data_IF_139944884340
#
_entry.id   IF_139944884340
#
_cell.length_a   1.000
_cell.length_b   1.000
_cell.length_c   1.000
_cell.angle_alpha   90.00
_cell.angle_beta   90.00
_cell.angle_gamma   90.00
#
_symmetry.space_group_name_H-M   'P 1'
#
loop_
_entity.id
_entity.type
_entity.pdbx_description
1 polymer ?
#
# COMPACT_ATOMS: atom_id res chain seq x y z
N UNK A 1 29.94 -5.01 3.61
CA UNK A 1 28.91 -3.72 3.83
C UNK A 1 29.45 -2.05 4.33
N UNK A 2 29.08 -1.61 3.27
CA UNK A 2 29.52 -0.19 3.93
C UNK A 2 29.00 0.40 5.29
N UNK A 3 29.53 0.73 6.40
CA UNK A 3 28.80 0.67 7.62
C UNK A 3 28.04 -0.63 7.90
N UNK A 4 28.58 -1.53 7.77
CA UNK A 4 27.69 -2.70 8.06
C UNK A 4 26.21 -2.50 7.78
N UNK A 5 26.06 -1.79 6.39
CA UNK A 5 24.31 -1.86 6.58
C UNK A 5 24.11 -2.51 5.04
N UNK A 6 23.22 -3.36 5.00
CA UNK A 6 22.72 -4.24 3.99
C UNK A 6 21.02 -4.33 3.49
N UNK A 7 20.75 -4.47 2.32
CA UNK A 7 19.53 -4.15 1.37
C UNK A 7 19.04 -5.81 1.36
N UNK A 8 18.36 -6.24 2.25
CA UNK A 8 18.08 -7.66 2.36
C UNK A 8 16.35 -7.90 2.37
N UNK A 9 16.02 -8.77 1.08
CA UNK A 9 14.99 -9.37 1.26
C UNK A 9 14.75 -10.97 1.00
N UNK A 10 13.89 -11.60 1.81
CA UNK A 10 13.61 -12.45 2.42
C UNK A 10 12.32 -13.40 1.33
N UNK A 11 12.98 -14.65 0.76
CA UNK A 11 12.32 -15.54 -0.89
C UNK A 11 12.42 -16.79 -0.69
N UNK A 12 11.23 -17.27 -0.99
CA UNK A 12 11.03 -18.63 -1.33
C UNK A 12 10.55 -18.84 -2.74
N UNK A 13 10.66 -20.06 -3.48
CA UNK A 13 10.64 -20.54 -4.53
C UNK A 13 9.66 -20.10 -5.26
N UNK A 14 8.54 -19.90 -4.56
CA UNK A 14 7.29 -19.79 -5.34
C UNK A 14 6.82 -18.52 -5.61
N UNK A 15 7.64 -17.41 -5.40
CA UNK A 15 7.56 -16.18 -6.02
C UNK A 15 8.93 -15.55 -6.58
N UNK A 16 9.38 -16.75 -7.33
CA UNK A 16 11.07 -16.16 -8.59
C UNK A 16 10.68 -15.09 -9.52
N UNK A 17 9.07 -15.08 -10.01
CA UNK A 17 8.84 -14.36 -10.78
C UNK A 17 9.10 -13.02 -10.43
N UNK A 18 8.39 -12.62 -8.94
CA UNK A 18 8.69 -11.54 -8.86
C UNK A 18 10.27 -10.81 -8.03
N UNK A 19 11.07 -12.07 -7.94
CA UNK A 19 12.22 -12.02 -7.63
C UNK A 19 13.29 -11.78 -7.97
N UNK A 20 12.89 -11.87 -9.41
CA UNK A 20 13.85 -11.49 -10.91
C UNK A 20 13.56 -10.10 -11.09
N UNK A 21 12.66 -10.00 -11.30
CA UNK A 21 12.37 -8.33 -11.19
C UNK A 21 13.11 -7.58 -10.22
N UNK A 22 12.90 -7.71 -8.72
CA UNK A 22 13.22 -6.95 -7.21
C UNK A 22 14.87 -6.94 -7.51
N UNK A 23 15.76 -8.64 -7.87
CA UNK A 23 16.93 -8.79 -8.43
C UNK A 23 17.85 -7.94 -9.58
N UNK A 24 16.76 -7.78 -10.64
CA UNK A 24 16.88 -6.74 -11.48
C UNK A 24 17.10 -5.13 -11.47
N UNK A 25 15.98 -4.80 -10.81
CA UNK A 25 16.26 -3.63 -9.81
C UNK A 25 17.22 -3.16 -9.47
N UNK A 26 17.45 -4.21 -8.31
CA UNK A 26 18.53 -3.68 -7.39
C UNK A 26 20.18 -3.74 -8.08
N UNK A 27 20.53 -5.20 -8.82
CA UNK A 27 21.62 -4.74 -9.48
C UNK A 27 22.05 -4.48 -10.75
N UNK A 28 21.19 -4.06 -11.57
CA UNK A 28 21.01 -3.38 -12.81
C UNK A 28 20.53 -1.98 -12.75
N UNK A 29 19.32 -1.64 -12.21
CA UNK A 29 19.11 -0.10 -11.69
C UNK A 29 19.58 0.27 -10.85
N UNK A 30 19.24 0.08 -9.62
CA UNK A 30 19.99 1.08 -8.74
C UNK A 30 21.24 0.75 -8.45
N UNK A 31 21.89 -0.44 -9.01
CA UNK A 31 23.29 -0.47 -8.89
C UNK A 31 23.81 -0.55 -7.11
N UNK A 32 22.79 -1.08 -6.73
CA UNK A 32 23.03 -1.35 -4.47
C UNK A 32 24.12 -2.65 -4.50
N UNK A 33 25.02 -1.84 -4.13
CA UNK A 33 26.53 -2.50 -3.71
C UNK A 33 26.53 -3.98 -2.71
N UNK A 34 25.59 -3.45 -1.55
CA UNK A 34 25.22 -4.27 -0.51
C UNK A 34 23.98 -4.76 -0.38
N UNK A 35 23.58 -5.61 -1.74
CA UNK A 35 22.07 -6.14 -1.66
C UNK A 35 22.39 -8.01 -0.92
N UNK A 36 20.94 -8.28 -0.70
CA UNK A 36 21.48 -9.83 -0.74
C UNK A 36 20.01 -10.46 -0.76
N UNK A 37 20.16 -11.34 -0.41
CA UNK A 37 18.81 -12.29 -1.22
C UNK A 37 18.88 -13.91 0.38
N UNK A 38 18.03 -13.62 1.36
CA UNK A 38 17.86 -14.35 2.36
C UNK A 38 16.58 -15.84 1.57
N UNK A 39 17.43 -16.79 1.07
CA UNK A 39 16.36 -17.76 0.87
C UNK A 39 16.09 -19.00 2.15
N UNK A 40 14.66 -18.91 2.14
CA UNK A 40 14.17 -19.96 2.78
C UNK A 40 13.85 -21.20 2.48
N UNK A 41 14.97 -21.62 1.32
CA UNK A 41 14.50 -22.88 0.79
C UNK A 41 15.77 -22.47 -0.15
N UNK A 42 16.13 -24.15 -0.58
CA UNK A 42 17.17 -24.76 -1.23
C UNK A 42 17.07 -24.01 -2.63
N UNK A 43 16.09 -24.57 -3.31
CA UNK A 43 16.15 -23.84 -4.73
C UNK A 43 16.00 -22.80 -4.90
N UNK A 44 15.80 -21.38 -4.04
CA UNK A 44 16.26 -20.35 -3.67
C UNK A 44 17.48 -20.03 -3.96
N UNK A 45 17.80 -20.67 -3.01
CA UNK A 45 19.32 -20.79 -3.22
C UNK A 45 20.55 -20.93 -4.07
N UNK A 46 19.41 -21.99 -4.99
CA UNK A 46 20.73 -22.06 -6.45
C UNK A 46 19.95 -21.33 -7.16
N UNK A 47 18.95 -20.72 -7.15
CA UNK A 47 18.41 -19.63 -8.12
C UNK A 47 19.56 -18.96 -7.92
N UNK A 48 19.72 -18.18 -6.55
CA UNK A 48 20.14 -17.06 -6.10
C UNK A 48 21.82 -17.39 -7.15
N UNK A 49 22.48 -18.14 -6.49
CA UNK A 49 23.72 -18.91 -6.76
C UNK A 49 23.93 -18.98 -8.60
N UNK A 50 22.73 -19.18 -8.98
CA UNK A 50 22.69 -19.21 -10.81
C UNK A 50 23.23 -18.00 -11.19
N UNK A 51 22.78 -16.62 -10.62
CA UNK A 51 22.81 -15.46 -10.72
C UNK A 51 23.83 -14.51 -10.76
N UNK A 52 24.47 -15.07 -9.73
CA UNK A 52 25.32 -14.29 -9.03
C UNK A 52 25.06 -13.35 -8.05
N UNK A 53 23.80 -13.57 -7.50
CA UNK A 53 23.25 -12.83 -6.59
C UNK A 53 23.89 -13.47 -4.79
N UNK A 54 24.29 -12.45 -3.84
CA UNK A 54 24.51 -12.91 -2.72
C UNK A 54 23.65 -13.17 -1.92
N UNK A 55 23.70 -13.81 -1.40
CA UNK A 55 22.20 -14.50 -0.41
C UNK A 55 23.01 -15.57 0.90
N UNK A 56 22.15 -15.36 1.59
CA UNK A 56 21.98 -16.34 3.27
C UNK A 56 21.11 -17.64 3.16
N UNK A 57 21.42 -18.34 3.37
CA UNK A 57 20.32 -20.00 3.53
C UNK A 57 20.00 -19.75 4.74
N UNK A 58 18.17 -19.52 4.87
CA UNK A 58 17.54 -19.70 6.34
C UNK A 58 16.59 -20.29 6.12
N UNK A 59 16.50 -21.84 6.43
CA UNK A 59 15.44 -22.65 6.15
C UNK A 59 14.34 -22.60 7.27
N UNK A 60 12.80 -21.65 6.79
CA UNK A 60 12.87 -21.53 7.94
C UNK A 60 11.08 -21.81 6.98
N UNK A 61 10.09 -22.75 8.12
CA UNK A 61 9.03 -22.79 8.12
C UNK A 61 7.50 -21.69 9.20
N UNK A 62 6.91 -21.71 8.28
CA UNK A 62 5.24 -20.91 9.08
C UNK A 62 4.91 -21.92 9.97
N UNK A 63 4.62 -21.17 11.04
CA UNK A 63 3.63 -22.34 12.13
C UNK A 63 3.03 -22.74 11.59
N UNK A 64 1.92 -22.53 10.75
CA UNK A 64 1.05 -23.72 10.05
C UNK A 64 1.42 -24.60 9.13
N UNK A 65 2.53 -24.26 8.59
CA UNK A 65 3.27 -24.78 7.13
C UNK A 65 2.72 -24.34 6.45
N UNK A 66 1.75 -23.65 6.21
CA UNK A 66 1.55 -22.78 5.03
C UNK A 66 2.27 -21.94 3.95
N UNK A 67 2.35 -21.99 3.20
CA UNK A 67 3.17 -20.94 1.94
C UNK A 67 2.57 -19.73 1.23
N UNK A 68 1.45 -19.46 2.32
CA UNK A 68 1.06 -18.58 1.97
C UNK A 68 1.64 -17.11 2.47
N UNK A 69 1.23 -16.24 1.36
CA UNK A 69 2.06 -15.14 1.10
C UNK A 69 1.97 -14.30 3.10
N UNK A 70 1.08 -14.35 3.90
CA UNK A 70 0.56 -14.02 5.11
C UNK A 70 1.13 -15.05 5.67
N UNK A 71 1.29 -16.05 5.96
CA UNK A 71 1.84 -17.01 6.63
C UNK A 71 3.65 -17.37 6.42
N UNK A 72 3.92 -16.62 5.67
CA UNK A 72 5.74 -16.77 5.13
C UNK A 72 5.83 -15.61 5.17
N UNK A 73 5.09 -14.15 5.40
CA UNK A 73 5.76 -12.79 5.71
C UNK A 73 6.21 -12.47 6.95
N UNK A 74 5.69 -13.28 7.87
CA UNK A 74 6.24 -13.22 9.49
C UNK A 74 7.49 -13.81 9.67
N UNK A 75 7.90 -14.39 8.36
CA UNK A 75 9.33 -15.09 8.70
C UNK A 75 10.76 -13.81 8.66
N UNK A 76 10.53 -13.10 8.52
CA UNK A 76 11.14 -12.08 8.21
C UNK A 76 12.07 -11.43 9.61
N UNK A 77 10.85 -11.50 10.66
CA UNK A 77 11.73 -11.24 11.97
C UNK A 77 12.45 -12.17 12.42
N UNK A 78 12.70 -13.13 11.96
CA UNK A 78 13.88 -14.31 12.88
C UNK A 78 15.08 -13.75 12.14
N UNK A 79 15.08 -13.51 10.92
CA UNK A 79 15.98 -13.07 9.85
C UNK A 79 16.56 -11.71 10.14
N UNK A 80 16.13 -10.40 10.80
CA UNK A 80 16.28 -9.67 11.12
C UNK A 80 16.98 -9.51 12.49
N UNK A 81 16.51 -10.36 13.37
CA UNK A 81 17.46 -11.08 14.53
C UNK A 81 18.88 -11.49 14.44
N UNK A 82 19.51 -12.06 13.26
CA UNK A 82 20.59 -12.52 12.87
C UNK A 82 21.19 -11.52 12.47
N UNK A 83 20.89 -10.39 11.64
CA UNK A 83 21.67 -9.13 11.52
C UNK A 83 21.85 -8.08 12.37
N UNK A 84 20.55 -8.22 13.06
CA UNK A 84 20.94 -6.95 14.57
C UNK A 84 21.61 -7.27 15.28
N UNK A 85 21.75 -9.00 15.51
CA UNK A 85 22.64 -9.79 16.68
C UNK A 85 24.17 -9.47 16.36
N UNK A 86 24.31 -9.14 14.77
CA UNK A 86 26.03 -9.17 14.66
C UNK A 86 26.28 -7.83 14.77
N UNK A 87 25.54 -7.03 14.73
CA UNK A 87 25.32 -5.37 14.78
C UNK A 87 25.30 -5.09 13.32
N UNK A 88 24.24 -5.89 12.31
CA UNK A 88 24.33 -5.28 11.04
C UNK A 88 23.25 -4.80 11.15
N UNK A 89 23.25 -3.61 10.35
CA UNK A 89 21.72 -2.65 10.01
C UNK A 89 21.31 -2.82 8.77
N UNK A 90 19.89 -3.20 8.95
CA UNK A 90 19.08 -3.81 7.62
C UNK A 90 18.09 -2.98 6.97
N UNK A 91 18.54 -2.59 5.36
CA UNK A 91 17.29 -2.43 4.61
C UNK A 91 16.51 -3.46 4.31
N UNK A 92 15.29 -3.86 5.07
CA UNK A 92 14.36 -4.56 4.43
C UNK A 92 13.68 -4.54 3.62
N UNK A 93 13.53 -5.39 2.80
CA UNK A 93 12.46 -5.17 1.72
C UNK A 93 11.78 -6.60 1.09
N UNK A 94 10.61 -6.18 1.04
CA UNK A 94 9.66 -7.28 0.50
C UNK A 94 10.07 -7.33 -0.92
N UNK A 95 9.79 -8.51 -2.04
CA UNK A 95 9.72 -9.08 -3.12
C UNK A 95 9.56 -7.95 -4.34
N UNK A 96 8.23 -7.16 -4.00
CA UNK A 96 7.60 -6.67 -4.21
C UNK A 96 7.77 -4.81 -4.34
N UNK A 97 8.50 -4.91 -4.12
CA UNK A 97 9.45 -3.77 -4.26
C UNK A 97 10.42 -3.04 -5.14
N UNK A 98 10.24 -2.26 -6.41
CA UNK A 98 11.23 -2.09 -7.34
C UNK A 98 12.01 -0.76 -6.49
N UNK A 99 13.57 -1.21 -7.71
CA UNK A 99 14.64 -0.08 -6.45
C UNK A 99 15.33 0.81 -7.99
N UNK A 100 15.20 1.90 -8.37
CA UNK A 100 15.79 2.67 -9.37
C UNK A 100 17.01 3.69 -8.87
N UNK A 101 17.08 3.64 -7.86
CA UNK A 101 18.12 4.43 -7.44
C UNK A 101 18.66 3.90 -5.68
N UNK A 102 20.36 4.11 -5.51
CA UNK A 102 20.91 3.53 -4.72
C UNK A 102 20.33 4.24 -3.17
N UNK A 103 19.63 3.23 -2.29
CA UNK A 103 18.64 3.81 -1.05
C UNK A 103 19.80 4.58 -0.15
N UNK A 104 21.32 3.74 -0.13
CA UNK A 104 21.94 4.02 1.25
C UNK A 104 22.08 5.51 1.29
N UNK A 105 22.71 6.41 0.45
CA UNK A 105 22.92 7.65 0.95
C UNK A 105 21.77 8.56 1.10
N UNK A 106 20.33 8.18 0.88
CA UNK A 106 19.08 9.02 1.41
C UNK A 106 18.31 8.15 2.77
N UNK A 107 19.21 7.33 3.23
CA UNK A 107 18.76 7.09 5.03
C UNK A 107 19.35 7.92 5.48
N UNK A 108 18.22 8.36 6.76
CA UNK A 108 18.30 9.39 7.80
C UNK A 108 19.32 9.02 9.10
N UNK A 109 19.31 7.48 9.65
CA UNK A 109 20.18 7.05 10.38
C UNK A 109 19.69 7.74 12.01
N UNK A 110 18.80 8.46 11.57
CA UNK A 110 18.62 9.32 13.57
C UNK A 110 17.51 8.51 14.53
N UNK A 111 16.89 6.92 13.80
CA UNK A 111 16.03 6.90 14.14
C UNK A 111 16.05 5.18 14.60
N UNK A 112 15.51 4.23 15.58
CA UNK A 112 15.90 2.78 15.31
C UNK A 112 15.38 2.38 14.49
N UNK A 113 13.77 2.85 13.96
CA UNK A 113 13.25 2.42 12.66
C UNK A 113 12.81 3.65 11.82
N UNK A 114 13.43 3.46 10.28
CA UNK A 114 13.45 4.23 9.50
C UNK A 114 12.00 3.64 8.70
N UNK A 115 10.92 3.71 8.63
CA UNK A 115 9.95 2.90 7.87
C UNK A 115 8.89 3.32 6.90
N UNK A 116 8.99 2.94 5.89
CA UNK A 116 7.85 3.24 4.76
C UNK A 116 6.21 3.23 5.65
N UNK A 117 5.49 4.53 4.69
CA UNK A 117 4.14 4.79 5.55
C UNK A 117 3.39 4.29 4.44
N UNK A 118 2.16 3.46 4.93
CA UNK A 118 0.86 3.17 3.93
C UNK A 118 0.05 4.38 3.66
N UNK A 119 0.32 5.21 4.44
CA UNK A 119 -0.20 6.77 3.88
C UNK A 119 0.61 7.33 2.64
N UNK A 120 -0.33 7.79 1.51
CA UNK A 120 -0.40 7.78 0.03
C UNK A 120 0.13 9.61 -0.03
N UNK A 121 -0.30 10.45 0.84
CA UNK A 121 0.11 11.46 0.19
C UNK A 121 0.83 12.21 1.54
N UNK A 122 1.10 13.63 1.55
CA UNK A 122 1.54 14.24 2.95
C UNK A 122 1.30 14.21 4.36
N UNK A 123 -0.11 14.19 4.08
CA UNK A 123 -1.09 14.36 5.61
C UNK A 123 -1.34 12.84 5.90
N UNK A 124 -1.22 11.90 5.12
CA UNK A 124 -1.58 10.99 5.65
C UNK A 124 0.24 9.82 6.08
N UNK A 125 0.81 10.07 5.26
CA UNK A 125 2.41 9.53 5.29
C UNK A 125 3.04 10.01 6.90
N UNK A 126 2.82 11.45 6.96
CA UNK A 126 3.70 12.26 8.14
C UNK A 126 2.39 11.76 9.07
N UNK A 127 1.18 11.76 8.87
CA UNK A 127 0.63 12.13 10.21
C UNK A 127 0.19 13.56 10.33
N UNK A 128 -0.85 13.55 11.06
CA UNK A 128 -1.89 14.87 11.64
C UNK A 128 -2.32 15.13 12.74
N UNK A 129 -2.69 16.27 12.82
CA UNK A 129 -3.38 16.58 14.34
C UNK A 129 -4.59 16.12 14.10
N UNK A 130 -5.11 15.59 14.74
CA UNK A 130 -6.79 15.19 14.73
C UNK A 130 -7.62 16.01 16.15
N UNK A 131 -7.18 16.98 16.46
CA UNK A 131 -7.94 17.77 17.28
C UNK A 131 -7.21 17.20 19.35
N UNK A 132 -7.17 18.23 20.18
CA UNK A 132 -7.27 17.32 21.49
C UNK A 132 -6.07 16.99 21.72
N UNK A 133 -4.84 17.50 21.51
CA UNK A 133 -4.14 16.72 21.13
C UNK A 133 -3.26 15.59 20.94
N UNK A 134 -4.39 15.01 19.90
CA UNK A 134 -4.50 13.78 19.44
C UNK A 134 -3.13 13.68 18.01
N UNK A 135 -2.51 13.09 17.74
CA UNK A 135 -2.20 12.65 16.69
C UNK A 135 -2.78 11.27 15.64
N UNK A 136 -3.24 11.73 14.01
CA UNK A 136 -3.66 10.31 13.43
C UNK A 136 -2.34 9.89 12.92
N UNK A 137 -2.31 8.85 13.17
CA UNK A 137 -0.95 8.13 12.26
C UNK A 137 -1.48 6.91 11.31
N UNK A 138 -1.23 6.62 10.07
CA UNK A 138 -1.46 5.88 9.17
C UNK A 138 -0.49 4.60 9.38
N UNK A 139 -0.58 3.78 8.99
CA UNK A 139 -0.04 2.55 9.21
C UNK A 139 1.34 2.73 8.90
N UNK A 140 2.24 2.12 9.62
CA UNK A 140 3.93 2.24 9.23
C UNK A 140 3.70 0.49 8.55
N UNK A 141 4.05 0.37 6.94
CA UNK A 141 4.35 -0.55 5.68
C UNK A 141 5.04 -1.68 6.60
N UNK A 142 5.23 -2.70 6.97
CA UNK A 142 5.81 -4.16 7.62
C UNK A 142 6.61 -4.56 6.16
N UNK A 143 6.87 -4.01 5.09
CA UNK A 143 7.43 -4.83 4.08
C UNK A 143 8.76 -3.83 3.50
N UNK A 144 8.68 -2.43 3.69
CA UNK A 144 9.73 -1.89 3.35
C UNK A 144 10.26 -0.80 4.52
N UNK A 145 11.53 -1.19 5.29
CA UNK A 145 12.36 0.08 6.38
C UNK A 145 13.06 -0.42 6.45
N UNK A 146 13.93 0.46 6.73
CA UNK A 146 15.68 0.54 7.56
C UNK A 146 15.29 0.64 9.58
N UNK A 147 16.21 -1.07 9.47
CA UNK A 147 16.56 -1.06 11.24
C UNK A 147 17.83 -0.82 11.21
N UNK A 148 18.50 0.18 12.61
CA UNK A 148 19.70 0.33 12.95
C UNK A 148 20.32 -0.71 14.00
N UNK A 149 21.16 -1.07 13.77
CA UNK A 149 21.49 -1.91 14.48
C UNK A 149 22.03 -1.62 16.38
N UNK A 150 20.62 -1.12 16.90
CA UNK A 150 20.44 -0.77 18.26
C UNK A 150 20.16 -2.44 19.18
N UNK A 151 19.90 -1.69 20.07
CA UNK A 151 19.43 -2.47 21.50
C UNK A 151 18.03 -2.83 21.13
N UNK A 152 17.40 -1.44 20.91
CA UNK A 152 15.98 -1.48 20.39
C UNK A 152 15.28 -2.20 19.62
N UNK A 153 16.24 -1.69 18.20
CA UNK A 153 15.99 -2.39 17.09
C UNK A 153 15.75 -4.32 17.29
N UNK A 154 16.98 -4.45 18.01
CA UNK A 154 17.17 -6.00 18.45
C UNK A 154 15.70 -6.51 18.99
N UNK A 155 15.50 -5.82 20.35
CA UNK A 155 14.37 -6.06 20.78
C UNK A 155 13.07 -6.36 20.50
N UNK A 156 12.88 -5.41 20.15
CA UNK A 156 11.64 -5.40 18.82
C UNK A 156 11.64 -6.19 17.62
N UNK A 157 12.73 -6.72 17.08
CA UNK A 157 12.49 -7.16 16.05
C UNK A 157 12.21 -9.34 16.36
N UNK A 158 13.23 -9.08 18.05
CA UNK A 158 13.35 -10.63 18.76
C UNK A 158 12.04 -10.91 19.48
N UNK A 159 11.25 -9.75 19.69
CA UNK A 159 9.42 -9.65 19.96
C UNK A 159 8.86 -9.98 18.66
N UNK A 160 9.23 -9.42 18.14
CA UNK A 160 8.10 -9.46 16.31
C UNK A 160 8.22 -11.17 16.06
N UNK A 161 9.62 -11.43 16.25
CA UNK A 161 9.92 -12.70 16.17
C UNK A 161 8.90 -14.11 16.50
N UNK A 162 8.90 -13.70 17.99
CA UNK A 162 8.19 -14.77 19.46
C UNK A 162 6.77 -14.48 19.10
N UNK A 163 6.34 -12.91 18.60
CA UNK A 163 4.52 -12.92 18.26
C UNK A 163 4.04 -13.44 17.04
N UNK A 164 4.68 -14.12 15.79
CA UNK A 164 4.83 -14.50 14.95
C UNK A 164 4.73 -15.99 15.23
N UNK A 165 5.30 -16.17 15.95
CA UNK A 165 5.76 -17.96 16.39
C UNK A 165 4.36 -18.01 17.53
N UNK A 166 3.55 -17.27 17.97
CA UNK A 166 2.91 -17.71 19.36
C UNK A 166 1.26 -17.34 19.07
N UNK A 167 1.36 -15.65 18.22
CA UNK A 167 0.09 -15.33 18.49
C UNK A 167 -0.39 -15.28 16.86
N UNK A 168 -1.52 -15.46 16.44
CA UNK A 168 -2.28 -15.58 15.64
C UNK A 168 -2.55 -14.04 14.58
N UNK A 169 -1.85 -13.25 14.92
CA UNK A 169 -1.79 -11.56 14.91
C UNK A 169 -1.05 -11.49 12.99
N UNK A 170 -2.07 -10.32 12.46
CA UNK A 170 -0.98 -9.72 11.36
C UNK A 170 0.43 -9.60 11.29
N UNK A 171 1.07 -9.61 10.52
CA UNK A 171 2.50 -9.10 10.68
C UNK A 171 3.01 -7.52 10.87
N UNK A 172 2.26 -6.97 10.08
CA UNK A 172 1.65 -5.84 9.75
C UNK A 172 1.03 -4.78 11.49
N UNK A 173 -0.10 -5.50 11.65
CA UNK A 173 -0.51 -4.87 13.39
C UNK A 173 0.45 -5.40 14.27
N UNK A 174 0.71 -6.32 14.18
CA UNK A 174 2.14 -6.27 15.14
C UNK A 174 3.03 -5.34 14.96
N UNK A 175 3.50 -5.35 13.93
CA UNK A 175 5.10 -4.08 13.72
C UNK A 175 4.13 -3.12 14.04
N UNK A 176 3.30 -2.39 14.13
CA UNK A 176 2.67 -1.09 14.41
C UNK A 176 2.37 -1.15 15.73
N UNK A 177 2.51 -1.98 16.60
CA UNK A 177 1.38 -2.09 17.76
C UNK A 177 3.23 -2.42 18.89
N UNK A 178 4.15 -3.02 18.20
CA UNK A 178 5.56 -2.94 18.82
C UNK A 178 5.85 -1.13 19.17
N UNK A 179 5.70 -0.19 18.00
CA UNK A 179 6.09 0.86 17.98
C UNK A 179 5.44 2.16 18.28
N UNK A 180 3.83 1.83 18.39
CA UNK A 180 3.16 3.10 18.88
C UNK A 180 2.18 2.62 20.39
N UNK A 181 2.58 1.36 20.74
CA UNK A 181 1.75 1.16 22.11
C UNK A 181 2.45 1.56 23.52
N UNK A 182 2.14 2.36 24.05
CA UNK A 182 2.67 2.92 25.13
C UNK A 182 2.78 1.12 26.26
N UNK A 183 3.29 1.50 27.22
CA UNK A 183 3.64 0.64 28.39
C UNK A 183 2.06 0.52 28.73
N UNK A 184 1.43 -0.12 28.91
CA UNK A 184 0.20 -0.34 30.39
C UNK A 184 0.10 -1.70 30.41
N UNK A 185 -0.62 -1.84 31.75
CA UNK A 185 -0.63 -2.68 32.60
C UNK A 185 0.48 -4.47 32.47
N UNK A 186 0.62 -5.08 32.14
CA UNK A 186 1.54 -6.15 32.00
C UNK A 186 2.14 -5.95 30.76
N UNK A 187 1.85 -5.33 29.64
CA UNK A 187 2.75 -4.75 28.21
C UNK A 187 3.55 -3.83 28.41
N UNK A 188 4.75 -4.57 28.40
CA UNK A 188 5.72 -3.41 28.39
C UNK A 188 6.20 -2.82 27.09
N UNK A 189 6.30 -1.38 26.52
CA UNK A 189 6.92 -0.99 25.32
C UNK A 189 8.57 -1.39 25.01
N UNK A 190 8.49 -1.69 23.88
CA UNK A 190 9.84 -1.99 23.65
C UNK A 190 10.60 -0.56 23.25
N UNK A 191 10.05 0.60 22.90
CA UNK A 191 10.50 2.28 23.30
C UNK A 191 11.95 2.73 21.87
N UNK A 192 11.36 1.63 20.64
CA UNK A 192 11.92 2.20 19.25
C UNK A 192 11.40 3.65 19.31
N UNK A 193 12.54 4.11 18.54
CA UNK A 193 12.28 5.62 17.95
C UNK A 193 11.85 5.53 16.27
N UNK A 194 10.98 6.10 15.78
CA UNK A 194 10.41 5.90 14.66
C UNK A 194 11.00 7.30 13.81
N UNK A 195 11.20 7.03 12.62
CA UNK A 195 10.56 7.77 11.48
C UNK A 195 10.44 7.33 10.04
N UNK A 196 9.79 8.38 9.56
CA UNK A 196 8.62 8.12 8.38
C UNK A 196 9.82 8.41 7.31
N UNK A 197 10.05 7.53 5.95
CA UNK A 197 10.76 7.40 5.00
C UNK A 197 10.36 8.91 4.18
N UNK A 198 11.07 8.91 3.44
CA UNK A 198 10.12 10.69 2.58
C UNK A 198 9.46 9.55 1.86
N UNK A 199 8.05 9.79 1.18
CA UNK A 199 6.82 8.98 0.14
C UNK A 199 6.73 9.40 -0.79
N UNK A 200 7.33 10.48 -1.35
CA UNK A 200 7.76 10.91 -2.57
C UNK A 200 9.17 9.69 -3.08
N UNK A 201 10.25 10.21 -2.26
CA UNK A 201 11.39 8.95 -2.54
C UNK A 201 11.06 7.69 -2.66
N UNK A 202 10.55 7.03 -1.69
CA UNK A 202 9.89 5.23 -1.39
C UNK A 202 8.29 5.45 -1.51
N UNK A 203 7.85 5.54 -2.91
CA UNK A 203 7.02 5.81 -3.18
C UNK A 203 5.79 3.95 -2.62
N UNK A 204 4.88 4.24 -2.00
CA UNK A 204 4.02 2.94 -2.53
C UNK A 204 2.96 3.09 -3.46
N UNK A 205 2.61 2.08 -4.04
CA UNK A 205 2.23 1.78 -5.26
C UNK A 205 0.93 2.75 -5.28
N UNK A 206 -0.08 3.43 -4.72
CA UNK A 206 -1.02 4.22 -4.50
C UNK A 206 -0.47 5.55 -4.64
N UNK A 207 0.44 6.08 -3.69
CA UNK A 207 0.80 7.31 -4.40
C UNK A 207 1.38 7.08 -6.02
N UNK A 208 1.88 6.44 -6.62
CA UNK A 208 2.32 6.13 -7.73
C UNK A 208 1.23 6.52 -8.65
N UNK A 209 0.49 5.44 -8.30
CA UNK A 209 -0.87 5.17 -9.50
C UNK A 209 -1.98 6.20 -9.75
N UNK A 210 -1.82 7.08 -8.92
CA UNK A 210 -2.65 8.03 -8.12
C UNK A 210 -2.16 9.55 -8.52
N UNK A 211 -0.99 9.75 -8.20
CA UNK A 211 -0.12 11.08 -8.20
C UNK A 211 0.81 11.20 -8.89
N UNK A 212 1.62 10.57 -8.84
CA UNK A 212 2.61 10.32 -9.61
C UNK A 212 2.86 10.01 -11.57
N UNK A 213 1.82 9.58 -11.58
CA UNK A 213 1.37 9.18 -13.04
C UNK A 213 0.64 10.41 -13.50
N UNK A 214 -0.50 10.66 -13.21
CA UNK A 214 -1.35 11.92 -13.42
C UNK A 214 -0.80 13.07 -13.34
N UNK A 215 0.38 13.15 -12.99
CA UNK A 215 1.55 14.59 -12.69
C UNK A 215 2.32 14.45 -13.96
N UNK A 216 2.42 15.00 -15.10
CA UNK A 216 3.62 14.93 -16.27
C UNK A 216 4.98 15.50 -15.61
N UNK A 217 4.87 16.39 -15.16
CA UNK A 217 5.86 16.93 -14.46
C UNK A 217 6.78 15.91 -13.42
N UNK A 218 6.46 15.19 -12.19
CA UNK A 218 6.42 14.73 -11.77
C UNK A 218 6.75 13.15 -12.41
N UNK A 219 5.87 13.01 -13.68
CA UNK A 219 6.19 11.62 -14.04
C UNK A 219 7.87 11.50 -15.01
N UNK A 220 7.74 12.15 -15.94
CA UNK A 220 9.02 12.63 -16.36
C UNK A 220 9.90 13.02 -15.89
N UNK A 221 10.11 14.38 -15.10
CA UNK A 221 11.16 14.71 -14.27
C UNK A 221 11.62 14.16 -13.07
N UNK A 222 11.44 13.01 -12.51
CA UNK A 222 11.69 12.70 -11.11
C UNK A 222 11.66 11.11 -11.06
N UNK A 223 12.30 10.59 -11.00
CA UNK A 223 12.78 8.95 -10.45
C UNK A 223 12.89 8.96 -9.11
N UNK A 224 12.00 7.98 -8.56
CA UNK A 224 11.79 7.31 -7.07
C UNK A 224 13.32 6.61 -6.62
N UNK A 225 13.59 6.50 -5.44
CA UNK A 225 14.21 5.63 -5.25
C UNK A 225 13.54 4.34 -4.85
N UNK A 226 12.48 4.02 -4.36
CA UNK A 226 11.89 2.81 -4.53
C UNK A 226 10.37 3.05 -4.95
N UNK A 227 9.29 2.28 -5.45
CA UNK A 227 8.01 1.81 -5.84
C UNK A 227 7.85 0.67 -4.97
N UNK A 228 7.09 0.74 -4.12
CA UNK A 228 6.49 -0.68 -3.07
C UNK A 228 5.43 -1.00 -3.93
N UNK A 229 4.66 -2.30 -4.64
CA UNK A 229 3.13 -2.21 -4.75
C UNK A 229 2.85 -3.42 -3.95
N UNK A 230 2.31 -2.27 -2.88
CA UNK A 230 1.81 -3.13 -1.86
C UNK A 230 0.04 -2.59 -1.43
N UNK A 231 -0.46 -2.36 -2.25
CA UNK A 231 -1.91 -2.26 -2.75
C UNK A 231 -2.99 -2.49 -3.45
N UNK A 232 -2.16 -3.46 -4.34
CA UNK A 232 -3.06 -3.82 -4.94
C UNK A 232 -2.89 -5.40 -5.74
N UNK A 233 -4.04 -6.07 -5.83
CA UNK A 233 -3.77 -7.51 -6.14
C UNK A 233 -2.93 -7.75 -7.05
N UNK A 234 -3.05 -7.24 -7.94
CA UNK A 234 -2.09 -7.57 -9.89
C UNK A 234 -0.58 -6.97 -9.30
N UNK A 235 0.00 -7.56 -8.54
CA UNK A 235 1.26 -7.36 -7.76
C UNK A 235 2.24 -7.47 -8.81
N UNK A 236 2.34 -8.79 -9.73
CA UNK A 236 3.31 -8.99 -10.76
C UNK A 236 3.44 -8.50 -11.76
N UNK A 237 2.09 -7.96 -12.09
CA UNK A 237 1.73 -7.38 -13.15
C UNK A 237 1.95 -5.87 -13.02
N UNK A 238 1.73 -5.15 -12.58
CA UNK A 238 1.83 -3.80 -12.22
C UNK A 238 3.76 -3.52 -12.20
N UNK A 239 4.61 -4.38 -11.34
CA UNK A 239 5.73 -4.59 -11.56
C UNK A 239 6.23 -4.72 -12.84
N UNK A 240 5.89 -5.64 -13.54
CA UNK A 240 6.36 -5.67 -14.32
C UNK A 240 6.04 -4.20 -15.23
N UNK A 241 5.11 -3.61 -15.53
CA UNK A 241 5.05 -2.45 -16.39
C UNK A 241 5.32 -1.18 -15.52
N UNK A 242 5.66 -0.95 -14.35
CA UNK A 242 6.57 0.18 -13.63
C UNK A 242 8.22 -0.21 -14.16
N UNK A 243 8.43 -1.56 -13.77
CA UNK A 243 10.14 -2.05 -14.55
C UNK A 243 10.10 -1.80 -15.94
N UNK A 244 8.99 -1.94 -16.82
CA UNK A 244 9.06 -1.84 -18.39
C UNK A 244 9.32 0.40 -18.21
N UNK A 245 8.76 0.80 -17.89
CA UNK A 245 8.05 2.05 -17.68
C UNK A 245 9.84 2.89 -16.93
N UNK A 246 10.06 2.27 -16.01
CA UNK A 246 11.75 2.62 -15.41
C UNK A 246 12.95 2.23 -16.53
N UNK A 247 12.92 1.27 -16.57
CA UNK A 247 14.66 0.38 -17.26
C UNK A 247 13.81 -0.21 -18.71
N UNK A 248 13.17 0.20 -19.32
CA UNK A 248 13.15 -0.37 -20.63
C UNK A 248 12.55 0.85 -21.34
N UNK A 249 13.27 1.25 -23.00
CA UNK A 249 13.15 1.96 -23.45
C UNK A 249 12.65 1.13 -24.71
N UNK A 250 11.06 0.84 -24.81
CA UNK A 250 10.19 0.94 -25.94
C UNK A 250 9.15 1.78 -26.24
N UNK A 251 8.40 1.81 -27.67
CA UNK A 251 7.96 2.57 -28.08
C UNK A 251 6.54 3.11 -27.34
N UNK A 252 5.98 2.50 -26.29
CA UNK A 252 4.99 2.54 -25.55
C UNK A 252 5.07 2.07 -24.16
N UNK A 253 6.17 2.40 -23.70
CA UNK A 253 6.34 1.92 -21.80
C UNK A 253 5.27 2.61 -20.88
N UNK A 254 4.88 3.81 -21.09
CA UNK A 254 3.30 4.74 -20.79
C UNK A 254 2.31 4.24 -20.87
N UNK A 255 2.05 3.04 -22.10
CA UNK A 255 0.67 2.55 -22.10
C UNK A 255 0.57 0.95 -21.13
N UNK A 256 1.79 0.67 -20.71
CA UNK A 256 1.90 -0.18 -19.30
C UNK A 256 1.00 0.08 -18.18
N UNK A 257 1.78 1.55 -18.03
CA UNK A 257 1.17 1.90 -16.22
C UNK A 257 -0.01 2.81 -16.52
N UNK A 258 -0.48 3.08 -17.75
CA UNK A 258 -2.27 3.75 -18.03
C UNK A 258 -3.20 2.40 -18.01
N UNK A 259 -2.87 1.38 -18.00
CA UNK A 259 -3.91 0.20 -18.08
C UNK A 259 -4.17 0.31 -16.32
N UNK A 260 -3.38 0.51 -15.74
CA UNK A 260 -3.98 0.23 -14.85
C UNK A 260 -4.82 1.27 -13.79
N UNK A 261 -5.39 1.47 -12.46
CA UNK A 261 -6.01 2.35 -12.11
C UNK A 261 -5.30 2.51 -10.75
N UNK A 262 -5.31 4.26 -10.17
CA UNK A 262 -5.08 4.23 -8.94
C UNK A 262 -5.09 3.57 -7.35
N UNK A 263 -6.62 2.96 -7.18
CA UNK A 263 -7.33 1.58 -6.41
C UNK A 263 -7.29 0.40 -6.43
N UNK A 264 -7.91 -0.27 -5.58
CA UNK A 264 -7.75 -1.38 -5.41
C UNK A 264 -7.46 -2.24 -6.79
N UNK A 265 -7.54 -2.27 -7.70
CA UNK A 265 -6.97 -3.39 -9.19
C UNK A 265 -8.13 -3.27 -9.49
N UNK A 266 -8.09 -4.17 -10.90
CA UNK A 266 -9.18 -3.82 -12.20
C UNK A 266 -10.56 -4.80 -11.43
N UNK A 267 -11.02 -5.36 -11.16
CA UNK A 267 -11.97 -5.81 -10.59
C UNK A 267 -13.55 -4.96 -10.20
N UNK A 268 -12.73 -3.73 -10.05
CA UNK A 268 -13.84 -2.85 -9.61
C UNK A 268 -14.68 -2.57 -10.95
N UNK A 269 -13.79 -2.17 -11.74
CA UNK A 269 -14.03 -1.75 -12.96
C UNK A 269 -15.50 -2.54 -13.75
N UNK A 270 -15.24 -4.06 -13.68
CA UNK A 270 -15.79 -4.84 -14.73
C UNK A 270 -17.18 -4.94 -14.03
N UNK A 271 -17.27 -5.03 -12.44
CA UNK A 271 -18.91 -5.15 -12.18
C UNK A 271 -19.75 -3.49 -12.33
N UNK A 272 -19.04 -2.40 -11.95
CA UNK A 272 -19.26 -1.43 -12.51
C UNK A 272 -19.63 -1.30 -13.74
N UNK A 273 -19.07 -1.83 -14.69
CA UNK A 273 -19.44 -1.82 -15.98
C UNK A 273 -20.71 -2.14 -16.71
N UNK A 274 -21.28 -3.62 -15.43
CA UNK A 274 -22.45 -3.74 -15.82
C UNK A 274 -23.87 -2.57 -15.16
N UNK A 275 -23.34 -1.55 -14.27
CA UNK A 275 -24.55 -0.51 -14.35
C UNK A 275 -25.16 0.27 -14.82
N UNK A 276 -26.46 -0.06 -14.79
CA UNK A 276 -27.62 0.57 -15.30
C UNK A 276 -27.82 2.53 -15.20
N UNK A 277 -26.82 2.60 -15.78
CA UNK A 277 -27.09 4.38 -16.00
C UNK A 277 -28.50 4.93 -16.21
N UNK A 278 -29.35 4.59 -16.95
CA UNK A 278 -30.33 4.94 -17.14
C UNK A 278 -31.91 4.59 -15.69
N UNK A 279 -30.89 3.78 -14.81
CA UNK A 279 -32.18 4.00 -13.98
C UNK A 279 -32.40 5.00 -13.08
N UNK A 280 -33.57 5.01 -12.78
CA UNK A 280 -34.05 6.68 -12.29
C UNK A 280 -34.55 6.12 -10.89
N UNK A 281 -34.33 7.37 -9.54
CA UNK A 281 -34.46 7.66 -8.36
C UNK A 281 -35.85 7.01 -8.37
N UNK A 282 -36.33 6.08 -7.59
CA UNK A 282 -38.00 5.14 -6.57
C UNK A 282 -37.68 6.13 -5.86
N UNK A 283 -38.83 7.24 -5.45
CA UNK A 283 -39.05 7.76 -3.87
C UNK A 283 -39.89 6.71 -3.26
N UNK A 284 -40.19 5.72 -3.33
CA UNK A 284 -40.63 4.25 -2.56
C UNK A 284 -39.11 3.50 -1.94
N UNK A 285 -38.26 4.04 -2.13
CA UNK A 285 -36.92 3.02 -1.78
C UNK A 285 -36.53 3.67 -1.06
N UNK A 286 -35.98 3.24 0.15
CA UNK A 286 -36.01 4.14 1.84
C UNK A 286 -34.34 4.75 1.48
N UNK A 287 -33.61 4.53 0.60
CA UNK A 287 -31.97 5.34 0.04
C UNK A 287 -32.34 5.77 -0.35
N UNK A 288 -32.95 5.75 -1.60
CA UNK A 288 -33.27 7.45 -2.55
C UNK A 288 -34.25 8.28 -1.37
N UNK A 289 -34.96 7.60 -0.82
CA UNK A 289 -36.32 8.81 0.05
C UNK A 289 -34.96 9.49 0.84
N UNK A 290 -33.72 8.83 1.19
CA UNK A 290 -33.12 9.90 2.43
C UNK A 290 -32.03 10.69 1.73
N UNK A 291 -31.65 10.27 0.03
CA UNK A 291 -30.68 11.27 -0.17
C UNK A 291 -31.61 12.19 -1.17
N UNK A 292 -32.28 11.43 -2.07
CA UNK A 292 -33.14 12.89 -3.01
C UNK A 292 -34.00 14.13 -2.75
N UNK A 293 -33.34 14.76 -3.57
CA UNK A 293 -33.47 16.24 -3.31
C UNK A 293 -32.55 16.92 -1.92
N UNK A 294 -31.55 16.66 -1.31
CA UNK A 294 -31.00 16.63 -0.38
C UNK A 294 -29.19 16.90 -0.94
N UNK A 295 -28.79 17.77 0.16
CA UNK A 295 -27.24 18.51 -0.20
C UNK A 295 -26.51 17.14 0.65
N UNK A 296 -25.15 16.91 -0.47
CA UNK A 296 -24.22 15.96 0.38
C UNK A 296 -23.26 16.98 0.94
N UNK A 297 -22.57 16.06 1.52
CA UNK A 297 -21.06 16.27 2.12
C UNK A 297 -20.26 15.32 1.32
N UNK A 298 -19.62 15.13 0.55
CA UNK A 298 -18.26 14.64 -0.28
C UNK A 298 -16.68 14.72 -0.28
N UNK A 299 -16.36 14.40 0.47
CA UNK A 299 -14.90 14.46 0.04
C UNK A 299 -14.08 16.00 0.57
N UNK A 300 -14.39 16.21 1.71
CA UNK A 300 -14.57 17.47 2.32
C UNK A 300 -15.05 18.56 1.66
N UNK A 301 -15.67 18.52 0.59
CA UNK A 301 -16.54 19.19 -0.33
C UNK A 301 -18.42 19.48 0.45
N UNK A 302 -18.17 20.21 1.62
CA UNK A 302 -20.15 20.40 1.89
C UNK A 302 -20.72 21.05 1.47
N UNK A 303 -22.04 20.15 0.77
CA UNK A 303 -22.70 20.96 -0.14
C UNK A 303 -23.03 20.94 -1.79
N UNK A 304 -21.92 20.44 -1.78
CA UNK A 304 -21.01 20.40 -3.41
C UNK A 304 -22.09 19.40 -4.51
N UNK A 305 -22.76 18.83 -3.71
CA UNK A 305 -23.43 17.57 -4.54
C UNK A 305 -25.08 17.65 -4.21
N UNK A 306 -26.28 17.85 -5.31
CA UNK A 306 -27.36 17.39 -5.07
C UNK A 306 -28.14 16.59 -5.80
N UNK A 307 -28.58 15.52 -5.34
CA UNK A 307 -29.72 14.57 -5.68
C UNK A 307 -30.40 15.15 -6.11
N UNK A 308 -30.75 15.06 -7.34
CA UNK A 308 -32.28 15.90 -7.49
C UNK A 308 -33.09 14.95 -8.13
N UNK A 309 -34.77 15.10 -7.51
CA UNK A 309 -35.71 14.43 -7.51
C UNK A 309 -36.10 13.74 -8.88
N UNK A 310 -35.24 14.19 -10.12
CA UNK A 310 -35.67 13.60 -11.18
C UNK A 310 -34.71 12.80 -11.65
N UNK A 311 -33.49 12.63 -10.89
CA UNK A 311 -32.50 12.18 -11.55
C UNK A 311 -31.42 12.28 -12.00
N UNK A 312 -30.91 14.44 -12.18
CA UNK A 312 -29.74 15.07 -12.16
C UNK A 312 -29.45 14.98 -10.69
N UNK A 313 -27.99 15.06 -11.37
CA UNK A 313 -27.08 15.36 -10.42
C UNK A 313 -26.38 16.49 -10.65
N UNK A 314 -26.25 17.40 -9.67
CA UNK A 314 -26.08 19.03 -9.27
C UNK A 314 -24.74 18.47 -8.97
N UNK A 315 -23.77 19.05 -9.56
CA UNK A 315 -22.38 19.37 -8.76
C UNK A 315 -21.48 20.32 -8.70
N UNK A 316 -20.70 21.06 -8.29
CA UNK A 316 -19.90 22.13 -8.29
C UNK A 316 -18.80 21.50 -9.15
N UNK A 317 -18.74 20.59 -9.92
CA UNK A 317 -17.86 19.78 -10.81
C UNK A 317 -18.61 19.93 -12.22
N UNK A 318 -19.56 19.87 -12.12
CA UNK A 318 -20.37 19.28 -13.70
C UNK A 318 -21.89 19.31 -13.23
N UNK A 319 -22.52 18.70 -14.47
CA UNK A 319 -24.09 18.36 -13.83
C UNK A 319 -23.80 16.77 -14.36
N UNK A 320 -24.82 15.61 -13.62
CA UNK A 320 -24.85 14.57 -13.95
C UNK A 320 -25.77 13.42 -13.77
N UNK A 321 -26.04 12.49 -13.50
CA UNK A 321 -26.66 11.42 -13.26
C UNK A 321 -26.69 10.73 -12.10
N UNK A 322 -28.23 10.36 -11.48
CA UNK A 322 -28.12 9.46 -10.28
C UNK A 322 -29.15 8.48 -10.81
N UNK A 323 -28.98 7.12 -9.99
CA UNK A 323 -30.44 6.70 -9.86
C UNK A 323 -30.01 5.40 -9.07
N UNK A 324 -31.11 4.05 -8.91
CA UNK A 324 -30.59 3.27 -7.96
C UNK A 324 -29.95 2.08 -8.92
N UNK A 325 -29.74 1.37 -8.37
CA UNK A 325 -28.86 0.39 -9.59
C UNK A 325 -28.36 -1.41 -8.38
N UNK A 326 -28.80 -2.29 -9.42
CA UNK A 326 -27.77 -3.12 -8.33
C UNK A 326 -26.75 -4.41 -9.45
N UNK A 327 -26.12 -4.86 -9.29
CA UNK A 327 -25.20 -5.91 -9.33
C UNK A 327 -25.14 -7.01 -8.64
N UNK A 328 -24.19 -7.98 -9.24
CA UNK A 328 -24.06 -9.24 -8.33
C UNK A 328 -22.73 -9.11 -6.99
N UNK A 329 -22.77 -8.16 -7.30
CA UNK A 329 -21.24 -7.72 -6.29
C UNK A 329 -21.76 -6.27 -5.42
N UNK A 330 -23.04 -4.97 -5.94
CA UNK A 330 -23.36 -3.93 -5.68
C UNK A 330 -25.12 -4.01 -5.08
N UNK A 331 -25.84 -5.20 -4.03
CA UNK A 331 -26.99 -4.80 -3.96
C UNK A 331 -27.56 -3.32 -3.17
N UNK A 332 -28.57 -3.28 -3.94
CA UNK A 332 -29.36 -2.00 -3.38
C UNK A 332 -28.21 -0.77 -3.37
N UNK A 333 -27.72 -0.15 -4.10
CA UNK A 333 -26.73 0.93 -4.28
C UNK A 333 -27.14 2.49 -5.07
N UNK A 334 -26.80 3.59 -4.61
CA UNK A 334 -26.78 4.42 -5.76
C UNK A 334 -26.03 5.10 -6.74
N UNK A 335 -26.37 4.64 -8.00
CA UNK A 335 -25.00 5.44 -8.93
C UNK A 335 -25.22 6.72 -8.80
N UNK A 336 -24.28 7.56 -8.86
CA UNK A 336 -23.46 9.06 -8.86
C UNK A 336 -22.87 8.67 -10.40
N UNK A 337 -23.38 9.84 -11.52
CA UNK A 337 -22.15 9.71 -12.47
C UNK A 337 -21.97 11.13 -12.93
N UNK A 338 -21.07 11.54 -12.85
CA UNK A 338 -20.24 13.11 -13.20
C UNK A 338 -19.05 13.13 -13.90
N UNK A 339 -18.54 14.34 -14.74
CA UNK A 339 -17.40 14.46 -14.94
C UNK A 339 -16.87 12.99 -15.55
N UNK A 340 -17.95 12.07 -16.33
CA UNK A 340 -17.37 10.56 -16.83
C UNK A 340 -17.13 9.46 -15.59
N UNK A 341 -16.92 10.03 -14.26
CA UNK A 341 -17.03 9.12 -13.42
C UNK A 341 -17.63 8.50 -12.58
N UNK A 342 -18.50 7.23 -12.73
CA UNK A 342 -19.39 6.50 -11.78
C UNK A 342 -18.87 6.18 -10.68
N UNK A 343 -19.65 6.61 -9.56
CA UNK A 343 -19.73 6.35 -8.04
C UNK A 343 -21.18 5.42 -8.09
N UNK A 344 -20.39 4.61 -6.87
CA UNK A 344 -21.91 3.87 -6.22
C UNK A 344 -21.80 4.11 -4.63
N UNK A 345 -22.38 4.50 -4.25
CA UNK A 345 -23.11 5.24 -3.01
C UNK A 345 -23.87 4.04 -2.30
N UNK A 346 -23.35 3.27 -1.26
CA UNK A 346 -23.52 2.66 -0.05
C UNK A 346 -23.91 3.46 1.23
N UNK A 347 -25.21 3.61 1.42
CA UNK A 347 -25.83 4.92 2.13
C UNK A 347 -26.29 3.87 3.54
N UNK A 348 -26.35 4.36 4.58
CA UNK A 348 -26.75 3.96 5.97
C UNK A 348 -27.88 4.73 6.83
N UNK A 349 -28.75 4.09 7.35
CA UNK A 349 -29.77 4.72 8.11
C UNK A 349 -29.51 5.63 8.77
N UNK A 350 -28.33 6.26 8.78
CA UNK A 350 -27.77 7.59 9.39
C UNK A 350 -27.42 8.43 8.50
N UNK A 351 -27.67 8.54 7.15
CA UNK A 351 -27.19 8.75 5.98
C UNK A 351 -25.88 9.40 5.53
N UNK A 352 -25.03 8.62 6.93
CA UNK A 352 -23.91 8.47 5.95
C UNK A 352 -23.61 7.48 4.95
N UNK A 353 -22.86 7.83 3.97
CA UNK A 353 -22.77 6.82 2.95
C UNK A 353 -21.12 7.03 2.47
N UNK A 354 -20.59 5.36 2.19
CA UNK A 354 -19.47 4.91 1.45
C UNK A 354 -19.68 5.22 -0.25
N UNK A 355 -18.89 6.05 -0.73
CA UNK A 355 -18.59 6.45 -2.39
C UNK A 355 -18.16 5.44 -2.53
N UNK A 356 -18.36 4.67 -3.63
CA UNK A 356 -16.79 4.02 -4.41
C UNK A 356 -16.42 4.69 -6.04
N UNK A 357 -15.62 4.75 -6.26
CA UNK A 357 -15.48 4.86 -7.41
C UNK A 357 -15.63 4.35 -8.34
N UNK A 358 -16.04 3.84 -9.17
CA UNK A 358 -16.16 2.79 -10.34
C UNK A 358 -14.60 2.98 -11.26
N UNK A 359 -13.89 3.79 -11.30
CA UNK A 359 -12.71 3.77 -12.59
C UNK A 359 -11.70 3.06 -11.79
N UNK A 360 -11.37 2.79 -10.45
CA UNK A 360 -10.29 2.42 -9.31
C UNK A 360 -10.63 1.91 -8.42
N UNK A 361 -12.01 1.82 -7.94
CA UNK A 361 -12.69 1.27 -6.49
C UNK A 361 -11.98 2.09 -4.93
N UNK A 362 -11.76 3.67 -5.32
CA UNK A 362 -11.71 4.79 -4.30
C UNK A 362 -12.89 4.73 -3.40
N UNK A 363 -12.37 4.67 -2.20
CA UNK A 363 -12.90 4.84 -0.91
C UNK A 363 -13.45 6.21 -0.48
N UNK A 364 -14.57 6.78 -0.63
CA UNK A 364 -14.62 8.42 0.24
C UNK A 364 -15.48 7.93 1.35
N UNK A 365 -16.07 9.17 2.26
CA UNK A 365 -17.00 8.78 3.08
C UNK A 365 -17.63 10.35 2.87
N UNK A 366 -19.27 10.30 2.95
CA UNK A 366 -19.42 11.61 2.67
C UNK A 366 -20.97 11.38 3.71
N UNK A 367 -21.60 12.75 3.89
CA UNK A 367 -23.22 12.31 4.57
C UNK A 367 -24.08 13.77 4.15
N UNK A 368 -25.14 12.58 3.76
CA UNK A 368 -26.33 13.68 3.85
C UNK A 368 -26.60 14.92 5.01
N UNK A 369 -26.54 16.01 4.47
CA UNK A 369 -26.58 17.20 4.86
C UNK A 369 -28.32 17.33 5.85
N UNK A 370 -28.02 17.56 7.06
CA UNK A 370 -29.74 17.89 7.34
C UNK A 370 -30.34 18.28 6.67
#
# INVERSE_FOLDING_TARGET
>A
AVRREVLAAVSNKNIFHMLQLYVDGFQKGAKIPNSMVVALDEPTAEWCKARDVAHYTKVLTSRTGSTDNHATSGLKFKVLVDFLTIGCSVLLSDVDVLWMTNPFPHLYRDADVEGMSDGWDEKTAFGHNAGGGTVQLHARNSGMFFLLATRQSLAMATRLARRMETEGTWDQSAWNQEQFLPAYGSHKAVGVSTRVMNYLCNLNSKTFFRFIREDSALLHGYTPLSIHINYHPEKPDRMKDVHRFYYEKYDTPEKGIWRWNGGEGTKLLTECKKINLNARPDASDADVARVRGKKLEWGGCSGCLTLEPDGTLTTSWGKGRWGKTSTASYKDVIFAKFVDVVHLLQIDESGAFRSIRCSDGEELRGNVMP
#
